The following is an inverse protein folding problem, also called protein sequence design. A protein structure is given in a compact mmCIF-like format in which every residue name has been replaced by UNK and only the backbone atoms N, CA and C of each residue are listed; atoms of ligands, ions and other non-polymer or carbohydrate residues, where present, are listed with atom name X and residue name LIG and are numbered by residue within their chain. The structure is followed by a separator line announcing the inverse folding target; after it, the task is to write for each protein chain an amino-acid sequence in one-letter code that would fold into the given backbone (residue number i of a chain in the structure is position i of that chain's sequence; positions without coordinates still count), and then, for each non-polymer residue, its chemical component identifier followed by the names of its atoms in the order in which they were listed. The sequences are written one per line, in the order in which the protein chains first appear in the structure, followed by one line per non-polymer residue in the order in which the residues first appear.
data_IF_573233399927
#
_entry.id   IF_573233399927
#
_cell.length_a   1.000
_cell.length_b   1.000
_cell.length_c   1.000
_cell.angle_alpha   90.00
_cell.angle_beta   90.00
_cell.angle_gamma   90.00
#
_symmetry.space_group_name_H-M   'P 1'
#
loop_
_entity.id
_entity.type
_entity.pdbx_description
1 polymer ?
#
# COMPACT_ATOMS: atom_id res chain seq x y z
N UNK A 1 -18.99 -9.81 -1.66
CA UNK A 1 -18.17 -10.42 -0.60
C UNK A 1 -19.05 -8.90 0.15
N UNK A 2 -19.28 -9.75 1.64
CA UNK A 2 -19.69 -8.50 2.24
C UNK A 2 -18.45 -7.60 2.98
N UNK A 3 -18.66 -6.61 2.19
CA UNK A 3 -17.57 -5.56 2.71
C UNK A 3 -17.70 -4.64 3.85
N UNK A 4 -18.89 -4.81 4.56
CA UNK A 4 -19.22 -4.33 5.78
C UNK A 4 -18.51 -5.19 6.91
N UNK A 5 -18.02 -6.50 6.73
CA UNK A 5 -17.26 -7.42 7.61
C UNK A 5 -16.18 -7.34 7.72
N UNK A 6 -15.27 -6.23 7.06
CA UNK A 6 -14.17 -6.29 6.31
C UNK A 6 -12.86 -5.76 7.83
N UNK A 7 -12.38 -6.32 8.28
CA UNK A 7 -11.28 -5.62 9.66
C UNK A 7 -10.95 -4.17 9.03
N UNK A 8 -10.42 -3.82 9.89
CA UNK A 8 -9.80 -1.70 9.83
C UNK A 8 -8.75 -2.12 9.07
N UNK A 9 -8.66 -1.41 7.74
CA UNK A 9 -8.09 -1.82 6.79
C UNK A 9 -7.65 -0.37 6.25
N UNK A 10 -6.00 -0.20 5.70
CA UNK A 10 -5.83 1.15 5.26
C UNK A 10 -5.33 0.55 4.07
N UNK A 11 -5.36 1.49 3.01
CA UNK A 11 -3.93 1.36 1.85
C UNK A 11 -2.85 2.23 1.82
N UNK A 12 -1.91 2.38 1.74
CA UNK A 12 -1.13 2.47 2.22
C UNK A 12 -0.02 2.43 0.68
N UNK A 13 0.67 3.40 0.49
CA UNK A 13 1.77 3.77 -0.89
C UNK A 13 2.50 5.18 -0.18
N UNK A 14 3.97 4.29 -0.64
CA UNK A 14 5.09 5.25 0.20
C UNK A 14 5.97 5.31 -1.30
N UNK A 15 6.55 6.92 -1.28
CA UNK A 15 7.63 7.58 -2.11
C UNK A 15 8.96 7.49 -1.51
N UNK A 16 10.27 7.30 -2.27
CA UNK A 16 11.01 7.34 -1.69
C UNK A 16 12.37 7.73 -2.56
N UNK A 17 13.04 8.89 -1.75
CA UNK A 17 14.04 9.66 -2.63
C UNK A 17 14.99 8.76 -3.55
N UNK A 18 14.79 7.82 -3.72
CA UNK A 18 15.83 7.06 -4.58
C UNK A 18 16.97 6.12 -4.28
N UNK A 19 17.36 6.53 -2.90
CA UNK A 19 18.51 6.00 -2.28
C UNK A 19 18.05 4.43 -1.70
N UNK A 20 19.16 3.98 -1.54
CA UNK A 20 19.46 2.40 -1.21
C UNK A 20 19.85 2.27 0.63
N UNK A 21 19.61 2.11 1.62
CA UNK A 21 17.66 1.89 1.57
C UNK A 21 17.15 3.36 1.42
N UNK A 22 15.94 3.50 0.77
CA UNK A 22 15.25 4.97 0.95
C UNK A 22 14.87 5.58 1.82
N UNK A 23 15.03 6.70 2.21
CA UNK A 23 14.77 7.54 2.95
C UNK A 23 13.13 7.76 2.18
N UNK A 24 12.26 8.22 2.81
CA UNK A 24 10.95 8.60 2.55
C UNK A 24 10.70 9.80 2.68
N UNK A 25 10.09 10.36 1.37
CA UNK A 25 9.40 11.64 0.79
C UNK A 25 7.91 11.69 0.75
N UNK A 26 7.04 10.83 0.56
CA UNK A 26 5.83 10.50 0.83
C UNK A 26 5.44 9.50 1.54
N UNK A 27 4.14 9.80 1.96
CA UNK A 27 3.47 8.97 3.01
C UNK A 27 2.28 9.00 2.65
N UNK A 28 1.46 7.70 2.02
CA UNK A 28 -0.16 7.69 2.15
C UNK A 28 -0.65 6.51 2.86
N UNK A 29 -1.33 7.18 3.82
CA UNK A 29 -2.59 5.84 4.35
C UNK A 29 -4.08 6.44 4.06
N UNK A 30 -4.60 5.08 3.46
CA UNK A 30 -6.41 5.44 3.06
C UNK A 30 -6.74 4.66 3.39
N UNK A 31 -7.84 4.63 4.67
CA UNK A 31 -8.88 3.86 5.18
C UNK A 31 -10.01 3.11 4.19
N UNK A 32 -10.13 1.97 4.24
CA UNK A 32 -11.21 1.25 2.88
C UNK A 32 -12.22 1.39 4.09
N UNK A 33 -13.56 1.57 3.78
CA UNK A 33 -14.65 1.52 4.20
C UNK A 33 -16.05 1.18 3.10
N UNK A 34 -16.58 -0.21 3.61
CA UNK A 34 -17.36 -0.67 3.13
C UNK A 34 -17.13 -1.15 2.05
N UNK A 35 -15.63 -1.67 1.60
CA UNK A 35 -15.05 -1.80 0.49
C UNK A 35 -14.26 -0.72 -0.53
N UNK A 36 -14.68 0.43 -0.34
CA UNK A 36 -14.29 1.83 -0.92
C UNK A 36 -13.27 2.61 -0.39
N UNK A 37 -12.98 3.41 -1.08
CA UNK A 37 -11.87 4.36 -0.16
C UNK A 37 -12.40 5.83 0.74
N UNK A 38 -12.30 5.48 1.92
CA UNK A 38 -12.40 6.83 2.58
C UNK A 38 -11.64 7.77 2.65
N UNK A 39 -11.75 8.75 1.84
CA UNK A 39 -10.80 10.07 2.15
C UNK A 39 -10.76 11.14 2.65
N UNK A 40 -12.03 10.94 3.81
CA UNK A 40 -12.24 12.11 4.88
C UNK A 40 -11.33 11.69 6.31
N UNK A 41 -11.35 10.68 5.83
CA UNK A 41 -10.03 10.39 7.35
C UNK A 41 -8.61 9.92 6.82
N UNK A 42 -8.26 10.22 5.40
CA UNK A 42 -6.85 9.67 4.70
C UNK A 42 -5.87 10.92 5.35
N UNK A 43 -4.76 9.57 6.29
CA UNK A 43 -3.08 10.81 5.99
C UNK A 43 -2.27 10.68 4.80
N UNK A 44 -1.78 11.69 5.07
CA UNK A 44 -1.04 11.94 3.78
C UNK A 44 0.01 12.57 3.87
N UNK A 45 0.97 12.46 4.12
CA UNK A 45 2.63 13.35 5.02
C UNK A 45 3.93 13.38 3.65
N UNK A 46 3.91 14.51 3.45
CA UNK A 46 5.45 14.64 3.17
C UNK A 46 6.52 14.78 3.71
N UNK A 47 7.32 14.99 3.08
CA UNK A 47 8.69 14.25 4.53
C UNK A 47 9.75 14.89 3.79
N UNK A 48 10.22 15.54 4.25
CA UNK A 48 11.77 15.68 3.94
C UNK A 48 12.99 15.27 4.38
N UNK A 49 13.14 14.67 3.16
CA UNK A 49 14.65 13.35 3.88
C UNK A 49 16.12 13.88 4.02
N UNK A 50 16.99 13.26 4.58
CA UNK A 50 17.87 13.54 5.00
C UNK A 50 19.20 13.94 4.39
N UNK A 51 19.02 12.99 2.95
CA UNK A 51 19.56 12.72 2.10
C UNK A 51 18.92 13.24 0.74
N UNK A 52 19.67 13.93 -0.52
CA UNK A 52 18.98 14.28 -1.65
C UNK A 52 18.02 13.31 -2.56
N UNK A 53 17.03 14.16 -3.03
CA UNK A 53 16.33 13.29 -3.76
C UNK A 53 17.29 12.81 -5.00
N UNK A 54 17.26 11.59 -5.70
CA UNK A 54 18.27 11.55 -6.71
C UNK A 54 17.00 12.20 -8.48
N UNK A 55 17.63 12.33 -9.10
CA UNK A 55 16.82 12.69 -10.49
C UNK A 55 16.09 11.84 -10.95
N UNK A 56 16.08 10.46 -10.67
CA UNK A 56 15.23 9.57 -11.08
C UNK A 56 13.81 9.42 -10.47
N UNK A 57 14.11 9.62 -9.22
CA UNK A 57 12.74 9.87 -8.31
C UNK A 57 12.08 10.89 -8.56
N UNK A 58 12.96 11.96 -8.13
CA UNK A 58 12.24 13.62 -8.33
C UNK A 58 10.97 13.30 -10.03
N UNK A 59 11.93 12.85 -10.92
CA UNK A 59 11.01 12.37 -12.56
C UNK A 59 9.78 11.45 -12.20
N UNK A 60 9.73 10.71 -11.46
CA UNK A 60 9.13 9.74 -11.41
C UNK A 60 7.75 10.03 -10.29
N UNK A 61 8.12 11.17 -9.25
CA UNK A 61 7.01 11.14 -8.77
C UNK A 61 6.30 13.03 -8.57
N UNK A 62 7.62 13.53 -8.92
CA UNK A 62 7.38 15.00 -8.98
C UNK A 62 7.86 15.86 -7.60
N UNK A 63 8.28 15.34 -6.20
CA UNK A 63 8.75 15.55 -5.41
C UNK A 63 10.02 16.44 -5.77
N UNK A 64 10.58 16.89 -5.47
CA UNK A 64 11.89 17.34 -5.59
C UNK A 64 12.41 17.79 -4.17
N UNK A 65 13.41 18.73 -4.32
CA UNK A 65 14.52 19.25 -2.89
C UNK A 65 13.85 20.30 -2.36
N UNK A 66 13.35 21.10 -3.59
CA UNK A 66 12.68 22.30 -3.42
C UNK A 66 11.28 21.73 -3.18
N UNK A 67 10.64 21.23 -3.82
CA UNK A 67 9.12 20.74 -3.25
C UNK A 67 8.99 20.05 -1.61
N UNK A 68 10.39 19.65 -1.24
CA UNK A 68 10.38 19.14 0.24
C UNK A 68 10.98 20.03 1.17
N UNK A 69 11.13 21.61 0.68
CA UNK A 69 12.20 22.14 1.28
C UNK A 69 11.40 22.20 2.97
N UNK A 70 9.95 22.73 3.25
CA UNK A 70 9.23 23.42 4.09
C UNK A 70 8.38 22.19 4.62
N UNK A 71 8.68 20.49 4.15
CA UNK A 71 8.27 19.74 4.82
C UNK A 71 8.31 19.44 5.78
N UNK A 72 8.10 18.53 7.04
CA UNK A 72 8.58 18.18 8.01
C UNK A 72 9.51 16.87 7.74
N UNK A 73 10.59 16.59 8.36
CA UNK A 73 11.40 15.21 8.77
C UNK A 73 10.59 14.77 9.76
N UNK A 74 11.32 13.36 9.07
CA UNK A 74 10.39 11.96 9.50
C UNK A 74 10.05 11.98 10.97
N UNK A 75 11.22 12.61 11.65
CA UNK A 75 11.37 12.27 13.18
C UNK A 75 9.94 13.15 13.60
N UNK A 76 9.64 14.40 12.99
CA UNK A 76 8.83 14.95 13.53
C UNK A 76 7.44 14.55 13.46
N UNK A 77 7.70 13.92 12.40
CA UNK A 77 5.82 12.91 12.20
C UNK A 77 5.82 11.81 12.31
N UNK A 78 7.15 10.69 12.58
CA UNK A 78 6.60 9.77 12.58
C UNK A 78 5.81 9.07 13.50
N UNK A 79 5.06 9.83 14.76
CA UNK A 79 4.45 9.44 15.92
C UNK A 79 3.01 9.49 15.35
N UNK A 80 2.74 10.48 14.58
CA UNK A 80 2.08 10.48 13.62
C UNK A 80 0.95 9.59 12.85
N UNK A 81 2.33 9.09 12.05
CA UNK A 81 2.05 8.29 11.14
C UNK A 81 2.03 6.57 11.88
N UNK A 82 2.77 6.53 12.81
CA UNK A 82 2.77 5.72 13.58
C UNK A 82 0.90 5.43 14.17
N UNK A 83 0.51 6.16 14.80
CA UNK A 83 -0.84 6.33 15.61
C UNK A 83 -1.87 6.15 14.46
N UNK A 84 -1.58 6.86 12.89
CA UNK A 84 -2.44 6.63 12.08
C UNK A 84 -2.53 5.18 11.53
N UNK A 85 -1.71 4.42 11.30
CA UNK A 85 -1.59 3.32 10.64
C UNK A 85 -1.70 2.23 11.75
N UNK A 86 -1.85 2.19 12.99
CA UNK A 86 -2.33 1.52 14.01
C UNK A 86 -1.77 0.37 13.73
N UNK A 87 -2.69 -0.79 14.25
CA UNK A 87 -2.76 -2.14 13.72
C UNK A 87 -3.54 -2.68 12.94
N UNK A 88 -3.76 -1.62 12.16
CA UNK A 88 -5.00 -2.63 11.52
C UNK A 88 -4.22 -3.14 10.17
N UNK A 89 -5.22 -3.99 9.27
CA UNK A 89 -4.79 -4.33 8.05
C UNK A 89 -4.14 -3.67 6.92
N UNK A 90 -2.96 -3.79 6.54
CA UNK A 90 -2.29 -2.75 5.63
C UNK A 90 -2.61 -3.60 4.05
N UNK A 91 -2.85 -2.61 3.03
CA UNK A 91 -2.57 -3.28 1.56
C UNK A 91 -1.96 -2.25 0.28
N UNK A 92 -1.22 -2.47 -0.27
CA UNK A 92 -0.59 -1.98 -1.12
C UNK A 92 -0.51 -2.99 -2.58
N UNK A 93 0.42 -2.36 -3.46
CA UNK A 93 0.70 -2.65 -4.65
C UNK A 93 2.23 -3.15 -4.71
N UNK A 94 2.16 -4.63 -4.48
CA UNK A 94 3.80 -4.85 -4.56
C UNK A 94 4.15 -4.70 -3.09
N UNK A 95 3.16 -5.00 -2.38
CA UNK A 95 3.26 -4.60 -0.87
C UNK A 95 4.57 -4.69 0.19
N UNK A 96 5.56 -5.60 -0.42
CA UNK A 96 6.52 -5.78 0.40
C UNK A 96 7.54 -4.87 0.58
N UNK A 97 7.70 -3.94 -0.76
CA UNK A 97 8.11 -2.98 -0.81
C UNK A 97 7.93 -1.54 0.33
N UNK A 98 6.79 -1.30 0.23
CA UNK A 98 6.48 -0.44 1.11
C UNK A 98 6.26 -0.65 2.78
N UNK A 99 6.14 -2.20 2.53
CA UNK A 99 6.06 -2.91 4.22
C UNK A 99 7.50 -2.72 4.82
N UNK A 100 8.26 -3.35 3.67
CA UNK A 100 9.76 -3.15 4.34
C UNK A 100 10.34 -1.34 4.80
N UNK A 101 9.84 -0.21 3.80
CA UNK A 101 10.33 0.86 3.98
C UNK A 101 9.77 1.41 5.10
N UNK A 102 8.18 1.18 5.75
CA UNK A 102 7.55 1.79 6.73
C UNK A 102 8.12 1.23 7.90
N UNK A 103 8.41 -0.14 7.88
CA UNK A 103 9.21 -0.90 9.02
C UNK A 103 10.53 -0.68 9.32
N UNK A 104 11.55 -0.20 8.38
CA UNK A 104 12.44 0.29 8.44
C UNK A 104 12.49 1.79 9.52
N UNK A 105 11.45 2.79 9.01
CA UNK A 105 11.40 3.76 9.88
C UNK A 105 10.95 3.81 10.72
N UNK A 106 9.61 2.69 11.23
CA UNK A 106 8.82 2.20 12.20
C UNK A 106 9.00 0.93 13.23
N UNK A 107 10.13 0.78 13.40
CA UNK A 107 10.38 -0.41 14.03
C UNK A 107 9.42 -1.19 14.99
N UNK A 108 9.12 -0.52 15.68
CA UNK A 108 8.22 -0.96 16.51
C UNK A 108 6.45 -1.28 16.42
N UNK A 109 6.61 -0.72 14.91
CA UNK A 109 4.95 -1.16 14.27
C UNK A 109 4.50 -2.71 13.78
N UNK A 110 3.10 -3.18 14.00
CA UNK A 110 3.07 -4.24 13.98
C UNK A 110 1.24 -4.32 13.48
N UNK A 111 1.55 -4.43 11.92
CA UNK A 111 0.04 -4.74 11.36
C UNK A 111 -0.37 -6.00 11.68
N UNK A 112 -1.94 -6.15 11.77
CA UNK A 112 -2.37 -7.58 11.88
C UNK A 112 -2.37 -8.40 10.64
N UNK A 113 -2.25 -8.19 9.29
CA UNK A 113 -1.61 -8.60 8.31
C UNK A 113 -1.33 -7.57 6.55
N UNK A 114 -0.65 -8.02 5.85
CA UNK A 114 -0.62 -7.64 4.90
C UNK A 114 -1.07 -7.88 3.37
N UNK A 115 -2.01 -7.18 2.71
CA UNK A 115 -2.33 -7.60 1.68
C UNK A 115 -1.80 -7.48 0.54
N UNK A 116 -1.20 -7.86 -0.77
CA UNK A 116 -0.63 -7.42 -1.75
C UNK A 116 -1.52 -7.75 -3.16
N UNK A 117 -1.94 -6.24 -3.59
CA UNK A 117 -2.91 -6.31 -4.92
C UNK A 117 -2.22 -6.57 -6.12
N UNK A 118 -0.41 -6.91 -5.70
CA UNK A 118 -0.20 -7.29 -7.07
C UNK A 118 -0.42 -9.02 -7.35
N UNK A 119 0.20 -9.36 -6.15
CA UNK A 119 -0.22 -10.94 -6.02
C UNK A 119 -1.63 -11.71 -5.99
N UNK A 120 -2.59 -10.59 -5.67
CA UNK A 120 -4.25 -10.91 -5.55
C UNK A 120 -4.43 -10.69 -6.84
N UNK A 121 -3.71 -9.91 -8.08
CA UNK A 121 -4.12 -9.34 -9.56
C UNK A 121 -3.68 -10.68 -10.11
N UNK A 122 -2.37 -11.10 -9.55
CA UNK A 122 -1.64 -12.74 -10.50
C UNK A 122 -2.81 -14.30 -10.26
N UNK A 123 -3.05 -13.80 -8.66
CA UNK A 123 -4.23 -14.72 -8.72
C UNK A 123 -5.50 -14.93 -9.60
N UNK A 124 -6.22 -13.57 -9.53
CA UNK A 124 -7.39 -13.46 -10.22
C UNK A 124 -7.31 -13.17 -11.43
N UNK A 125 -6.30 -12.30 -12.39
CA UNK A 125 -5.95 -12.45 -13.79
C UNK A 125 -4.74 -13.21 -14.58
N UNK A 126 -4.90 -14.39 -14.17
CA UNK A 126 -4.01 -14.85 -14.55
C UNK A 126 -3.53 -15.21 -15.98
N UNK A 127 -4.23 -14.81 -16.80
CA UNK A 127 -3.96 -14.50 -18.30
C UNK A 127 -3.62 -13.06 -18.87
N UNK A 128 -3.71 -12.33 -18.18
CA UNK A 128 -2.92 -10.60 -18.14
C UNK A 128 -1.46 -10.63 -18.50
N UNK A 129 -0.70 -10.22 -19.09
CA UNK A 129 0.45 -10.44 -19.50
C UNK A 129 1.56 -9.30 -18.25
N UNK A 130 0.51 -8.40 -18.06
CA UNK A 130 1.56 -7.31 -16.97
C UNK A 130 0.73 -7.32 -15.64
N UNK A 131 0.92 -7.04 -14.54
CA UNK A 131 0.05 -6.66 -13.02
C UNK A 131 0.87 -5.48 -12.51
N UNK A 132 1.32 -4.49 -13.34
CA UNK A 132 1.71 -3.48 -12.59
C UNK A 132 0.04 -2.34 -12.61
N UNK A 133 0.47 -1.89 -11.84
CA UNK A 133 -0.56 -0.65 -11.21
C UNK A 133 -1.15 -0.05 -12.75
N UNK A 134 -1.13 0.39 -13.45
CA UNK A 134 -1.13 0.76 -14.82
C UNK A 134 -1.70 -0.02 -15.70
N UNK A 135 -1.45 -1.03 -15.76
CA UNK A 135 -1.82 -2.09 -16.54
C UNK A 135 -2.85 -2.93 -15.61
N UNK A 136 -3.35 -3.01 -14.30
CA UNK A 136 -4.54 -3.15 -14.23
C UNK A 136 -5.78 -2.04 -13.72
N UNK A 137 -5.11 -1.00 -14.32
CA UNK A 137 -6.09 0.49 -13.95
C UNK A 137 -6.50 0.56 -15.29
N UNK A 138 -5.62 -0.34 -16.58
CA UNK A 138 -6.46 -0.01 -17.68
C UNK A 138 -7.23 -1.51 -18.25
N UNK A 139 -7.04 -2.19 -17.43
CA UNK A 139 -7.60 -3.64 -17.59
C UNK A 139 -9.13 -3.89 -17.05
N UNK A 140 -8.88 -3.12 -15.63
CA UNK A 140 -10.21 -3.13 -14.68
C UNK A 140 -11.05 -1.75 -14.79
N UNK A 141 -10.44 -0.89 -15.53
CA UNK A 141 -11.21 0.74 -15.57
C UNK A 141 -12.04 1.16 -13.96
N UNK A 142 -11.40 1.24 -13.08
CA UNK A 142 -11.93 1.57 -11.87
C UNK A 142 -12.16 3.01 -12.05
N UNK A 143 -13.30 3.32 -11.11
CA UNK A 143 -13.56 4.55 -10.90
C UNK A 143 -12.63 5.21 -10.12
N UNK A 144 -11.44 6.32 -11.27
CA UNK A 144 -10.58 7.28 -10.15
C UNK A 144 -11.21 9.08 -10.37
N UNK A 145 -12.62 9.10 -10.42
CA UNK A 145 -12.97 10.39 -10.81
C UNK A 145 -12.50 11.51 -9.60
N UNK A 146 -12.39 10.71 -8.19
CA UNK A 146 -12.09 11.07 -6.77
C UNK A 146 -10.54 11.26 -6.78
N UNK A 147 -10.00 10.46 -7.44
CA UNK A 147 -8.37 10.34 -7.05
C UNK A 147 -7.72 11.56 -7.18
N UNK A 148 -7.15 11.89 -6.25
CA UNK A 148 -5.98 13.42 -6.26
C UNK A 148 -5.33 13.25 -7.62
N UNK A 149 -5.18 14.70 -8.39
CA UNK A 149 -4.63 14.60 -9.94
C UNK A 149 -3.64 14.16 -10.19
N UNK A 150 -2.81 13.47 -9.20
CA UNK A 150 -1.55 13.14 -9.84
C UNK A 150 -0.86 11.94 -9.86
N UNK A 151 -0.53 11.45 -10.61
CA UNK A 151 -0.01 9.73 -10.53
C UNK A 151 1.36 9.67 -10.15
N UNK A 152 1.52 8.96 -9.70
CA UNK A 152 3.09 8.46 -9.26
C UNK A 152 3.44 9.28 -7.92
N UNK A 153 2.60 9.42 -7.35
CA UNK A 153 2.05 10.27 -5.65
C UNK A 153 1.47 9.33 -4.99
N UNK A 154 1.67 8.91 -4.02
CA UNK A 154 1.61 8.44 -2.91
C UNK A 154 -0.12 8.47 -2.66
N UNK A 155 -0.53 9.18 -2.79
CA UNK A 155 -1.89 9.88 -2.48
C UNK A 155 -2.81 9.01 -3.33
N UNK A 156 -2.02 9.26 -4.65
CA UNK A 156 -2.41 8.76 -6.25
C UNK A 156 -2.88 7.19 -6.17
N UNK A 157 -1.70 6.52 -5.99
CA UNK A 157 -1.56 5.42 -6.16
C UNK A 157 -2.00 4.68 -5.04
N UNK A 158 -2.54 5.13 -3.86
CA UNK A 158 -3.38 4.27 -2.48
C UNK A 158 -5.01 4.68 -3.01
N UNK A 159 -5.44 5.62 -3.61
CA UNK A 159 -6.38 5.79 -4.25
C UNK A 159 -6.42 4.56 -5.43
N UNK A 160 -6.00 4.58 -6.26
CA UNK A 160 -6.03 3.80 -7.26
C UNK A 160 -6.09 2.18 -6.67
N UNK A 161 -4.75 1.56 -5.66
CA UNK A 161 -4.80 0.16 -5.28
C UNK A 161 -5.91 -0.07 -4.77
N UNK A 162 -6.95 1.02 -3.50
CA UNK A 162 -7.98 0.87 -3.10
C UNK A 162 -8.78 0.48 -4.10
N UNK A 163 -9.41 0.97 -5.34
CA UNK A 163 -10.52 1.07 -6.17
C UNK A 163 -10.41 -0.73 -6.48
N UNK A 164 -8.26 -0.89 -7.26
CA UNK A 164 -8.91 -2.34 -7.90
C UNK A 164 -8.77 -3.41 -6.60
N UNK A 165 -8.52 -3.36 -5.48
CA UNK A 165 -8.62 -3.95 -4.20
C UNK A 165 -9.72 -4.22 -4.40
N UNK A 166 -11.26 -3.24 -4.42
CA UNK A 166 -12.02 -3.70 -4.67
C UNK A 166 -12.70 -4.40 -5.84
N UNK A 167 -12.51 -4.34 -6.71
CA UNK A 167 -12.72 -4.85 -7.76
C UNK A 167 -12.23 -5.89 -8.05
N UNK A 168 -11.29 -6.75 -7.80
CA UNK A 168 -10.50 -7.88 -7.48
C UNK A 168 -11.06 -8.38 -6.25
N UNK A 169 -11.82 -8.34 -5.13
CA UNK A 169 -12.38 -8.43 -4.13
C UNK A 169 -13.84 -9.78 -4.39
N UNK A 170 -14.12 -8.96 -5.48
CA UNK A 170 -15.55 -9.25 -6.17
C UNK A 170 -15.46 -10.67 -6.90
N UNK A 171 -14.22 -11.22 -6.82
CA UNK A 171 -13.85 -12.18 -7.06
C UNK A 171 -13.91 -13.50 -6.07
N UNK A 172 -14.19 -13.10 -4.56
CA UNK A 172 -13.46 -13.95 -4.14
C UNK A 172 -15.60 -14.17 -2.72
N UNK A 173 -15.28 -15.34 -2.15
CA UNK A 173 -16.46 -15.13 -1.28
C UNK A 173 -16.56 -14.74 -0.35
N UNK A 174 -15.40 -15.04 0.21
CA UNK A 174 -14.80 -14.60 2.19
C UNK A 174 -13.24 -13.67 2.41
N UNK A 175 -13.47 -13.46 3.08
CA UNK A 175 -12.09 -12.58 3.52
C UNK A 175 -11.00 -13.38 3.59
N UNK A 176 -10.87 -14.56 4.10
CA UNK A 176 -10.02 -15.43 4.08
C UNK A 176 -9.53 -16.12 2.83
N UNK A 177 -10.81 -16.63 1.78
CA UNK A 177 -10.00 -16.77 0.61
C UNK A 177 -9.69 -15.43 -0.15
N UNK A 178 -9.47 -14.00 -0.04
CA UNK A 178 -9.00 -13.05 -0.11
C UNK A 178 -7.75 -12.69 0.33
N UNK A 179 -7.62 -13.53 1.70
CA UNK A 179 -6.24 -13.13 2.82
C UNK A 179 -5.30 -14.17 2.05
N UNK A 180 -6.12 -15.58 2.23
CA UNK A 180 -5.00 -16.60 0.87
C UNK A 180 -4.20 -16.41 -0.22
N UNK A 181 -5.16 -15.37 -0.83
CA UNK A 181 -5.01 -14.64 -2.11
C UNK A 181 -3.83 -13.79 -2.48
N UNK A 182 -3.90 -12.95 -1.72
CA UNK A 182 -3.14 -11.62 -1.22
C UNK A 182 -2.19 -11.67 -0.50
N UNK A 183 -2.08 -12.41 0.44
CA UNK A 183 -1.02 -12.18 1.57
C UNK A 183 -0.07 -12.65 1.14
N UNK A 184 1.60 -11.91 0.51
CA UNK A 184 2.60 -13.04 0.79
C UNK A 184 3.19 -13.57 1.67
N UNK A 185 3.79 -14.96 0.97
CA UNK A 185 4.55 -15.55 2.56
C UNK A 185 5.87 -14.68 3.01
N UNK A 186 5.24 -15.09 4.29
CA UNK A 186 6.30 -14.58 5.21
C UNK A 186 5.97 -13.14 6.30
N UNK A 187 4.75 -12.89 5.14
CA UNK A 187 4.64 -10.97 5.92
C UNK A 187 3.31 -11.85 7.02
N UNK A 188 3.42 -10.59 7.80
CA UNK A 188 1.96 -10.50 8.64
C UNK A 188 0.61 -11.25 8.26
N UNK A 189 0.40 -11.94 8.62
CA UNK A 189 -1.65 -12.20 8.02
C UNK A 189 -1.15 -13.30 7.39
N UNK A 190 -0.12 -14.02 7.24
CA UNK A 190 0.13 -15.25 5.82
C UNK A 190 -0.48 -16.31 6.92
N UNK A 191 -1.05 -16.94 6.26
CA UNK A 191 -1.89 -18.39 6.83
C UNK A 191 -0.43 -19.25 6.97
N UNK A 192 -0.57 -19.98 7.98
CA UNK A 192 0.60 -20.59 8.71
C UNK A 192 0.73 -21.73 7.74
N UNK A 193 2.08 -22.17 7.20
CA UNK A 193 1.81 -23.38 6.37
C UNK A 193 2.09 -24.77 6.77
N UNK A 194 1.06 -25.34 6.23
CA UNK A 194 0.19 -26.49 6.91
C UNK A 194 1.42 -27.37 7.02
N UNK A 195 1.80 -27.80 8.35
CA UNK A 195 2.42 -28.80 8.60
C UNK A 195 2.07 -29.94 8.38
N UNK A 196 3.29 -30.41 7.61
CA UNK A 196 3.09 -31.68 6.49
C UNK A 196 3.30 -32.73 8.25
N UNK A 197 1.99 -33.43 8.27
CA UNK A 197 2.80 -34.67 9.09
C UNK A 197 3.97 -35.43 8.40
N UNK A 198 5.02 -35.63 9.22
CA UNK A 198 6.06 -36.13 9.44
C UNK A 198 5.70 -37.46 8.61
N UNK A 199 5.91 -37.91 8.07
CA UNK A 199 6.11 -39.13 7.34
C UNK A 199 7.35 -40.08 8.22
N UNK A 200 7.20 -40.79 9.29
CA UNK A 200 7.95 -42.11 10.07
C UNK A 200 8.16 -43.11 8.90
#
# INVERSE_FOLDING_TARGET
MNFATWPALLVVDVEGNGANPPDLVEVAALPVRDGGPDTSTAGAWLIRPPRPVTPRAASLHGLTKGALANSPTWQEIAAQVHEHLGEAWICAHNAHTDYRALKAHLPQWKPTGILDTLRLARATYKDLPRHNLDALIRHIKPDLTAAPAQRHRATYDAYATAQLLRAMADHYDTWDQLVAAAVPPGLPGAPEPEKNPTLW
#
